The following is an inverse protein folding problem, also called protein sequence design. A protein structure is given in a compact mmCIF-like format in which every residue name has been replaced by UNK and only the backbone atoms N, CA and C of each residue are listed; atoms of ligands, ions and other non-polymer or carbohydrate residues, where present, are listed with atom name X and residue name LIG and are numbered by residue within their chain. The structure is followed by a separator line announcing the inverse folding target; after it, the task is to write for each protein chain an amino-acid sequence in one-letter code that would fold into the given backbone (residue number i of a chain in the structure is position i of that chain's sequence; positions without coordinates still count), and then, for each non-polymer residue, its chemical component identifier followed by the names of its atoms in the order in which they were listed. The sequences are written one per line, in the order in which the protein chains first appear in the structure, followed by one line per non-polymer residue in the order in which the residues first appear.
data_IF_117958512176
#
_entry.id   IF_117958512176
#
_cell.length_a   1.000
_cell.length_b   1.000
_cell.length_c   1.000
_cell.angle_alpha   90.00
_cell.angle_beta   90.00
_cell.angle_gamma   90.00
#
_symmetry.space_group_name_H-M   'P 1'
#
loop_
_entity.id
_entity.type
_entity.pdbx_description
1 polymer ?
#
# COMPACT_ATOMS: atom_id res chain seq x y z
N UNK A 1 10.49 -8.96 -17.08
CA UNK A 1 9.62 -8.59 -16.31
C UNK A 1 9.99 -9.35 -15.28
N UNK A 2 10.08 -8.77 -13.55
CA UNK A 2 10.31 -9.49 -12.48
C UNK A 2 8.65 -9.71 -11.90
N UNK A 3 8.17 -11.08 -13.00
CA UNK A 3 6.88 -10.88 -12.00
C UNK A 3 6.57 -12.29 -11.12
N UNK A 4 5.98 -11.13 -9.87
CA UNK A 4 5.69 -11.95 -8.55
C UNK A 4 4.75 -13.36 -9.53
N UNK A 5 4.76 -14.95 -8.97
CA UNK A 5 4.16 -16.12 -9.01
C UNK A 5 2.61 -15.58 -8.54
N UNK A 6 1.47 -15.96 -8.67
CA UNK A 6 0.23 -15.96 -8.25
C UNK A 6 0.30 -17.22 -7.00
N UNK A 7 1.15 -18.17 -7.12
CA UNK A 7 0.84 -19.48 -6.41
C UNK A 7 2.57 -19.76 -6.11
N UNK A 8 2.54 -20.89 -5.12
CA UNK A 8 3.92 -21.13 -4.17
C UNK A 8 4.78 -20.77 -3.40
N UNK A 9 5.95 -21.26 -3.39
CA UNK A 9 6.86 -20.46 -2.53
C UNK A 9 7.81 -19.73 -3.03
N UNK A 10 7.95 -18.40 -2.64
CA UNK A 10 8.79 -17.18 -3.36
C UNK A 10 9.98 -17.00 -2.46
N UNK A 11 11.73 -17.31 -3.02
CA UNK A 11 12.66 -17.01 -2.42
C UNK A 11 12.65 -15.04 -1.78
N UNK A 12 13.06 -14.98 -0.62
CA UNK A 12 13.44 -13.57 -0.26
C UNK A 12 13.90 -12.98 -1.63
N UNK A 13 14.73 -13.17 -1.89
CA UNK A 13 15.99 -12.65 -2.89
C UNK A 13 14.73 -12.20 -4.72
N UNK A 14 14.13 -12.78 -4.66
CA UNK A 14 12.38 -12.32 -6.07
C UNK A 14 11.85 -11.74 -5.22
N UNK A 15 11.30 -11.62 -4.35
CA UNK A 15 10.44 -10.54 -3.33
C UNK A 15 10.97 -9.41 -3.57
N UNK A 16 12.64 -9.27 -2.65
CA UNK A 16 13.14 -8.11 -2.84
C UNK A 16 13.24 -7.86 -4.56
N UNK A 17 13.40 -8.09 -5.33
CA UNK A 17 13.80 -8.22 -6.70
C UNK A 17 12.21 -6.96 -7.02
N UNK A 18 11.06 -8.08 -6.98
CA UNK A 18 9.60 -7.15 -6.92
C UNK A 18 9.62 -5.79 -6.46
N UNK A 19 9.84 -5.75 -5.61
CA UNK A 19 9.93 -4.30 -4.65
C UNK A 19 11.06 -3.75 -4.79
N UNK A 20 11.76 -4.03 -5.58
CA UNK A 20 12.97 -2.74 -6.21
C UNK A 20 13.69 -2.37 -4.63
N UNK A 21 13.78 -3.15 -3.61
CA UNK A 21 14.09 -3.24 -2.53
C UNK A 21 15.63 -4.04 -2.00
N UNK A 22 16.30 -4.04 -0.91
CA UNK A 22 17.37 -4.83 -0.32
C UNK A 22 16.71 -6.10 0.74
N UNK A 23 17.02 -7.48 0.44
CA UNK A 23 16.77 -8.84 1.38
C UNK A 23 16.43 -8.17 2.90
N UNK A 24 17.15 -7.64 3.21
CA UNK A 24 17.49 -6.87 4.66
C UNK A 24 16.34 -5.68 4.80
N UNK A 25 15.73 -5.16 4.34
CA UNK A 25 14.06 -4.23 4.16
C UNK A 25 13.05 -5.03 3.93
N UNK A 26 12.97 -6.53 3.48
CA UNK A 26 12.13 -7.35 3.59
C UNK A 26 12.23 -7.59 4.61
N UNK A 27 13.20 -8.17 5.30
CA UNK A 27 13.71 -8.77 6.49
C UNK A 27 13.17 -8.12 8.26
N UNK A 28 13.32 -6.94 7.59
CA UNK A 28 13.12 -5.40 8.93
C UNK A 28 11.17 -5.41 8.95
N UNK A 29 10.75 -5.53 7.58
CA UNK A 29 9.10 -5.14 7.47
C UNK A 29 8.87 -6.62 7.95
N UNK A 30 9.22 -7.95 8.37
CA UNK A 30 9.10 -9.06 8.96
C UNK A 30 8.99 -9.09 9.98
N UNK A 31 9.85 -8.33 10.34
CA UNK A 31 10.66 -8.37 12.02
C UNK A 31 9.63 -7.62 12.49
N UNK A 32 9.25 -6.42 11.81
CA UNK A 32 7.70 -5.63 11.96
C UNK A 32 6.48 -5.53 11.97
N UNK A 33 6.41 -7.09 11.44
CA UNK A 33 4.96 -7.77 11.46
C UNK A 33 4.12 -6.95 10.30
N UNK A 34 4.61 -6.30 9.41
CA UNK A 34 4.35 -5.18 8.71
C UNK A 34 4.38 -6.22 7.18
N UNK A 35 4.49 -7.22 7.04
CA UNK A 35 5.14 -7.99 5.78
C UNK A 35 4.78 -9.52 6.55
N UNK A 36 3.94 -10.24 5.50
CA UNK A 36 3.54 -11.51 5.62
C UNK A 36 4.90 -12.58 5.97
N UNK A 37 4.91 -13.29 7.06
CA UNK A 37 5.88 -14.23 7.90
C UNK A 37 6.47 -15.57 6.72
N UNK A 38 7.58 -15.54 6.49
CA UNK A 38 8.01 -16.49 5.45
C UNK A 38 8.31 -17.92 6.60
N UNK A 39 7.81 -19.06 5.88
CA UNK A 39 8.62 -20.37 6.14
C UNK A 39 9.50 -20.49 6.14
N UNK A 40 10.51 -21.42 7.16
CA UNK A 40 11.31 -22.25 7.18
C UNK A 40 11.65 -23.40 6.79
N UNK A 41 12.09 -24.12 5.63
CA UNK A 41 12.36 -25.26 5.24
C UNK A 41 13.15 -25.89 6.15
N UNK A 42 13.41 -27.32 6.21
CA UNK A 42 14.88 -27.90 7.08
C UNK A 42 15.62 -27.68 6.17
N UNK A 43 16.60 -27.43 4.94
CA UNK A 43 17.47 -27.27 4.25
C UNK A 43 17.56 -25.57 4.78
N UNK A 44 17.29 -25.24 5.40
CA UNK A 44 17.81 -23.37 6.19
C UNK A 44 17.25 -22.35 5.29
N UNK A 45 16.51 -22.74 3.69
CA UNK A 45 15.46 -22.31 3.20
C UNK A 45 14.15 -21.18 3.60
N UNK A 46 14.60 -20.03 3.80
CA UNK A 46 13.54 -18.73 3.95
C UNK A 46 12.24 -18.98 2.68
N UNK A 47 11.49 -19.03 2.53
CA UNK A 47 10.55 -19.00 1.72
C UNK A 47 9.23 -17.82 1.69
N UNK A 48 8.53 -16.90 1.00
CA UNK A 48 6.87 -16.76 1.50
C UNK A 48 6.12 -17.53 0.45
N UNK A 49 5.26 -17.32 1.12
CA UNK A 49 3.82 -18.22 0.20
C UNK A 49 3.33 -16.79 -0.60
N UNK A 50 3.69 -16.89 -1.79
CA UNK A 50 2.77 -15.98 -3.01
C UNK A 50 1.28 -15.55 -2.66
N UNK A 51 0.53 -16.29 -2.19
CA UNK A 51 -0.64 -15.73 -1.84
C UNK A 51 -0.75 -14.86 -0.72
N UNK A 52 -0.25 -14.88 0.06
CA UNK A 52 0.10 -14.23 1.16
C UNK A 52 0.72 -12.62 1.09
N UNK A 53 2.14 -12.69 0.36
CA UNK A 53 2.46 -11.54 -0.55
C UNK A 53 1.39 -10.57 -1.35
N UNK A 54 0.54 -11.65 -2.12
CA UNK A 54 -0.20 -10.59 -3.27
C UNK A 54 -1.63 -9.99 -2.02
N UNK A 55 -2.07 -10.94 -0.93
CA UNK A 55 -3.01 -10.21 -0.29
C UNK A 55 -2.50 -9.15 0.69
N UNK A 56 -1.32 -8.84 0.92
CA UNK A 56 -0.58 -7.88 1.97
C UNK A 56 -0.25 -6.59 0.52
N UNK A 57 -0.04 -7.04 -0.92
CA UNK A 57 0.00 -6.39 -1.74
C UNK A 57 -1.13 -5.38 -2.08
N UNK A 58 -2.13 -6.21 -1.88
CA UNK A 58 -3.72 -5.72 -2.41
C UNK A 58 -4.51 -4.99 -1.09
N UNK A 59 -4.28 -5.32 0.32
CA UNK A 59 -4.32 -4.06 1.48
C UNK A 59 -3.66 -2.84 1.30
N UNK A 60 -2.13 -2.99 1.00
CA UNK A 60 -1.22 -1.72 0.49
C UNK A 60 -2.52 -0.73 -0.07
N UNK A 61 -2.32 -1.11 -1.31
CA UNK A 61 -3.27 -0.68 -2.68
C UNK A 61 -4.43 -0.31 -1.70
N UNK A 62 -5.47 -0.34 -1.72
CA UNK A 62 -6.35 -0.50 -0.61
C UNK A 62 -6.21 0.91 0.67
N UNK A 63 -5.71 0.14 1.17
CA UNK A 63 -5.22 1.79 2.48
C UNK A 63 -4.64 3.24 1.53
N UNK A 64 -3.76 3.46 0.56
CA UNK A 64 -3.31 4.17 -0.29
C UNK A 64 -4.46 4.53 -0.81
N UNK A 65 -5.68 4.22 -1.43
CA UNK A 65 -7.14 4.26 -2.29
C UNK A 65 -7.62 4.99 -1.39
N UNK A 66 -8.27 4.37 -0.07
CA UNK A 66 -8.63 5.01 0.83
C UNK A 66 -8.39 6.29 1.79
N UNK A 67 -6.77 6.57 1.63
CA UNK A 67 -5.99 7.28 1.95
C UNK A 67 -6.07 9.26 1.29
N UNK A 68 -6.07 8.83 0.32
CA UNK A 68 -6.49 9.68 -1.10
C UNK A 68 -7.60 10.30 -1.04
N UNK A 69 -8.53 9.48 -1.58
CA UNK A 69 -10.04 9.40 -1.44
C UNK A 69 -10.83 10.63 0.05
N UNK A 70 -9.87 10.31 1.12
CA UNK A 70 -10.38 11.29 2.22
C UNK A 70 -9.98 12.74 1.75
N UNK A 71 -8.28 12.39 1.27
CA UNK A 71 -7.73 13.80 0.98
C UNK A 71 -8.56 14.76 0.19
N UNK A 72 -8.76 14.20 -1.12
CA UNK A 72 -10.00 14.36 -2.38
C UNK A 72 -11.06 15.04 -1.26
N UNK A 73 -11.73 14.18 -0.76
CA UNK A 73 -12.92 14.87 -0.42
C UNK A 73 -12.72 16.12 0.65
N UNK A 74 -12.33 16.19 1.46
CA UNK A 74 -11.59 17.62 2.19
C UNK A 74 -11.56 18.65 1.45
N UNK A 75 -10.96 18.47 0.04
CA UNK A 75 -10.33 19.03 -0.60
C UNK A 75 -11.67 19.81 -1.49
N UNK A 76 -13.09 19.15 -1.92
CA UNK A 76 -14.11 19.20 -2.58
C UNK A 76 -14.91 20.27 -1.55
N UNK A 77 -15.26 19.87 -0.20
CA UNK A 77 -15.32 20.25 0.57
C UNK A 77 -15.26 21.40 0.92
N UNK A 78 -14.12 21.77 0.93
CA UNK A 78 -13.25 23.45 1.13
C UNK A 78 -13.21 24.01 0.12
N UNK A 79 -13.54 23.41 -1.42
CA UNK A 79 -13.79 24.34 -2.58
C UNK A 79 -15.26 25.18 -2.90
N UNK A 80 -16.22 24.02 -2.21
CA UNK A 80 -17.73 24.25 -2.33
C UNK A 80 -17.72 25.16 -1.09
N UNK A 81 -17.26 25.16 0.26
CA UNK A 81 -17.20 26.24 1.38
C UNK A 81 -17.19 27.49 0.80
N UNK A 82 -16.07 27.44 -0.38
CA UNK A 82 -15.02 28.83 -0.22
C UNK A 82 -16.25 29.38 -1.38
N UNK A 83 -16.80 28.32 -2.21
CA UNK A 83 -17.89 29.18 -3.50
C UNK A 83 -18.81 29.83 -2.78
N UNK A 84 -19.83 28.98 -1.77
CA UNK A 84 -20.90 29.28 -0.97
C UNK A 84 -20.64 30.68 -0.25
N UNK A 85 -19.45 30.79 0.43
CA UNK A 85 -19.28 32.25 1.00
C UNK A 85 -18.64 33.13 -0.02
N UNK A 86 -18.53 32.93 -1.07
CA UNK A 86 -17.95 34.02 -1.91
C UNK A 86 -19.65 34.64 -2.47
N UNK A 87 -20.74 33.68 -2.67
CA UNK A 87 -21.99 33.84 -3.44
C UNK A 87 -22.67 34.60 -1.98
N UNK A 88 -22.70 34.32 -0.89
CA UNK A 88 -23.40 34.90 -0.25
C UNK A 88 -22.68 36.10 0.26
N UNK A 89 -21.53 36.85 0.11
CA UNK A 89 -20.51 37.78 0.24
C UNK A 89 -21.52 39.23 -0.77
N UNK A 90 -21.77 38.45 -2.27
CA UNK A 90 -22.26 38.98 -2.98
C UNK A 90 -23.46 39.31 -3.39
N UNK A 91 -24.24 38.45 -2.41
CA UNK A 91 -25.73 38.87 -2.19
C UNK A 91 -26.21 39.78 -1.16
N UNK A 92 -24.98 39.92 -0.19
CA UNK A 92 -24.94 41.14 1.01
C UNK A 92 -25.07 42.49 0.16
N UNK A 93 -23.77 42.69 -0.61
CA UNK A 93 -23.59 43.91 -1.38
C UNK A 93 -24.17 44.30 -2.35
N UNK A 94 -25.06 43.43 -2.95
CA UNK A 94 -26.80 43.83 -4.13
C UNK A 94 -28.10 44.27 -3.17
#
# INVERSE_FOLDING_TARGET
MNDLPKFGYIPISHVAKYFGVCEVTIRRWVARNEFPHPEYFSDGATRFDAKEVWIWIEKRKAERDEHKARSDLKFKQMVETRKRNTREKKNQAA
#
